data_IF_715742450384
#
_entry.id   IF_715742450384
#
_cell.length_a   1.000
_cell.length_b   1.000
_cell.length_c   1.000
_cell.angle_alpha   90.00
_cell.angle_beta   90.00
_cell.angle_gamma   90.00
#
_symmetry.space_group_name_H-M   'P 1'
#
loop_
_entity.id
_entity.type
_entity.pdbx_description
1 polymer ?
#
# COMPACT_ATOMS: atom_id res chain seq x y z
N UNK A 1 -0.05 2.98 -30.57
CA UNK A 1 -1.02 3.24 -29.05
C UNK A 1 -0.07 4.85 -28.71
N UNK A 2 -0.72 5.79 -28.00
CA UNK A 2 -0.43 7.00 -28.07
C UNK A 2 -0.99 7.72 -26.32
N UNK A 3 0.13 8.13 -25.57
CA UNK A 3 0.07 7.71 -24.42
C UNK A 3 -1.17 7.75 -23.29
N UNK A 4 -1.71 8.29 -22.37
CA UNK A 4 -2.58 7.77 -21.55
C UNK A 4 -4.02 7.57 -22.34
N UNK A 5 -4.91 6.58 -22.24
CA UNK A 5 -6.09 6.58 -22.77
C UNK A 5 -7.17 6.84 -21.97
N UNK A 6 -7.81 8.23 -21.69
CA UNK A 6 -9.12 8.00 -20.53
C UNK A 6 -10.10 7.04 -20.88
N UNK A 7 -10.76 6.85 -22.37
CA UNK A 7 -11.31 5.50 -22.12
C UNK A 7 -11.52 4.58 -22.18
N UNK A 8 -10.05 3.92 -22.06
CA UNK A 8 -9.34 2.52 -21.57
C UNK A 8 -10.30 1.42 -21.27
N UNK A 9 -10.83 1.68 -20.08
CA UNK A 9 -11.51 0.97 -19.44
C UNK A 9 -13.12 0.39 -20.07
N UNK A 10 -13.09 1.44 -20.91
CA UNK A 10 -14.61 1.45 -21.34
C UNK A 10 -15.25 2.62 -22.08
N UNK A 11 -15.74 2.93 -22.99
CA UNK A 11 -16.69 3.92 -24.11
C UNK A 11 -17.46 4.82 -22.76
N UNK A 12 -17.93 4.03 -22.18
CA UNK A 12 -18.94 4.59 -21.10
C UNK A 12 -18.35 4.72 -19.71
N UNK A 13 -17.07 4.91 -19.40
CA UNK A 13 -16.68 4.91 -17.59
C UNK A 13 -14.67 5.88 -18.64
N UNK A 14 -15.21 6.89 -18.85
CA UNK A 14 -14.13 8.20 -19.14
C UNK A 14 -13.22 8.41 -18.03
N UNK A 15 -12.06 8.13 -17.86
CA UNK A 15 -11.15 8.87 -16.65
C UNK A 15 -10.46 10.02 -17.41
N UNK A 16 -10.98 11.07 -17.24
CA UNK A 16 -9.54 12.36 -17.40
C UNK A 16 -8.48 11.95 -16.63
N UNK A 17 -7.11 12.68 -17.18
CA UNK A 17 -5.97 13.11 -16.52
C UNK A 17 -6.35 13.81 -15.18
N UNK A 18 -6.06 13.40 -13.92
CA UNK A 18 -6.46 14.46 -12.99
C UNK A 18 -6.05 15.95 -13.19
N UNK A 19 -6.86 17.05 -12.54
CA UNK A 19 -6.62 18.39 -12.34
C UNK A 19 -5.63 19.03 -11.52
N UNK A 20 -5.43 19.94 -11.76
CA UNK A 20 -4.39 20.66 -10.49
C UNK A 20 -5.00 21.68 -9.83
N UNK A 21 -4.45 21.68 -8.21
CA UNK A 21 -5.05 22.69 -7.71
C UNK A 21 -4.22 23.79 -7.83
N UNK A 22 -4.54 25.09 -7.40
CA UNK A 22 -4.04 26.04 -7.29
C UNK A 22 -2.67 26.35 -7.01
N UNK A 23 -2.36 25.46 -6.19
CA UNK A 23 -1.01 25.52 -5.12
C UNK A 23 0.17 24.70 -6.19
N UNK A 24 -0.30 23.88 -6.76
CA UNK A 24 0.16 22.63 -7.90
C UNK A 24 0.38 23.80 -9.41
N UNK A 25 -0.71 24.17 -9.93
CA UNK A 25 -0.34 24.35 -11.19
C UNK A 25 0.38 25.48 -11.28
N UNK A 26 1.20 26.26 -10.84
CA UNK A 26 2.58 26.91 -11.31
C UNK A 26 3.57 26.16 -11.30
N UNK A 27 3.42 25.11 -10.69
CA UNK A 27 4.78 24.39 -10.47
C UNK A 27 4.62 23.05 -11.77
N UNK A 28 3.42 22.78 -12.76
CA UNK A 28 3.43 22.33 -13.51
C UNK A 28 4.32 22.59 -14.91
N UNK A 29 5.09 21.79 -15.57
CA UNK A 29 6.02 22.26 -16.76
C UNK A 29 4.97 22.15 -17.82
N UNK A 30 5.10 23.42 -18.66
CA UNK A 30 4.47 23.86 -19.81
C UNK A 30 5.68 24.08 -20.78
N UNK A 31 5.47 23.20 -21.99
CA UNK A 31 6.46 23.03 -23.37
C UNK A 31 5.61 22.62 -24.33
N UNK A 32 5.82 23.75 -25.39
CA UNK A 32 5.02 23.37 -26.91
C UNK A 32 5.32 21.97 -27.20
N UNK A 33 6.80 21.19 -27.06
CA UNK A 33 7.06 19.65 -27.56
C UNK A 33 5.70 18.66 -26.66
N UNK A 34 5.00 19.40 -25.74
CA UNK A 34 4.43 17.88 -24.93
C UNK A 34 2.69 18.78 -25.33
N UNK A 35 2.45 17.34 -25.47
CA UNK A 35 0.22 17.33 -26.00
C UNK A 35 0.07 18.71 -24.72
N UNK A 36 -0.73 19.38 -25.99
CA UNK A 36 -1.70 20.21 -24.26
C UNK A 36 -0.34 21.38 -23.79
N UNK A 37 0.44 21.45 -24.15
CA UNK A 37 1.52 22.09 -23.36
C UNK A 37 2.34 21.32 -21.93
N UNK A 38 1.55 20.38 -21.29
CA UNK A 38 1.76 19.85 -19.72
C UNK A 38 2.19 18.26 -20.34
N UNK A 39 1.51 17.04 -21.20
CA UNK A 39 1.27 16.16 -21.43
C UNK A 39 2.55 15.06 -22.06
N UNK A 40 3.26 14.57 -21.65
CA UNK A 40 4.57 13.88 -21.87
C UNK A 40 4.19 12.88 -22.56
N UNK A 41 3.64 12.05 -23.62
CA UNK A 41 2.69 10.98 -23.85
C UNK A 41 4.22 10.54 -24.50
N UNK A 42 3.79 8.92 -23.52
CA UNK A 42 4.66 8.10 -24.30
C UNK A 42 4.33 6.62 -25.03
N UNK A 43 4.33 5.31 -24.98
CA UNK A 43 3.33 4.16 -25.18
C UNK A 43 2.91 3.95 -24.17
N UNK A 44 1.51 3.68 -24.07
CA UNK A 44 0.75 3.44 -22.75
C UNK A 44 0.72 4.51 -21.96
N UNK A 45 1.51 5.30 -21.47
CA UNK A 45 1.56 6.36 -20.70
C UNK A 45 1.78 7.52 -20.85
N UNK A 46 1.50 8.51 -19.90
CA UNK A 46 1.60 9.77 -20.11
C UNK A 46 2.61 10.17 -18.68
N UNK A 47 2.94 11.02 -18.16
CA UNK A 47 3.60 12.04 -17.51
C UNK A 47 3.70 13.40 -17.48
N UNK A 48 2.89 13.80 -16.37
CA UNK A 48 3.17 15.44 -16.11
C UNK A 48 4.69 15.45 -14.65
N UNK A 49 4.68 16.76 -15.73
CA UNK A 49 6.66 17.12 -14.49
C UNK A 49 6.46 17.94 -13.83
N UNK A 50 6.77 18.11 -12.73
CA UNK A 50 7.28 19.76 -11.88
C UNK A 50 8.08 20.09 -12.51
N UNK A 51 8.38 21.43 -12.87
CA UNK A 51 8.99 22.19 -13.43
C UNK A 51 10.11 22.30 -12.22
N UNK A 52 9.90 22.42 -10.66
CA UNK A 52 10.63 22.94 -9.96
C UNK A 52 11.30 22.14 -9.02
N UNK A 53 10.75 21.34 -9.17
CA UNK A 53 11.68 19.38 -8.92
C UNK A 53 11.95 18.84 -9.61
N UNK A 54 11.73 18.97 -10.82
CA UNK A 54 12.63 18.27 -11.85
C UNK A 54 12.44 16.80 -12.14
N UNK A 55 11.24 16.55 -11.35
CA UNK A 55 10.61 15.53 -11.08
C UNK A 55 9.45 15.27 -11.71
N UNK A 56 8.44 14.12 -11.72
CA UNK A 56 7.16 13.94 -12.30
C UNK A 56 5.93 14.47 -11.25
N UNK A 57 5.22 14.70 -11.68
CA UNK A 57 3.69 15.18 -10.50
C UNK A 57 3.37 13.99 -10.77
N UNK A 58 2.86 13.29 -11.75
CA UNK A 58 2.41 11.61 -12.03
C UNK A 58 2.52 10.91 -13.39
N UNK A 59 2.38 10.15 -13.24
CA UNK A 59 2.26 9.00 -14.38
C UNK A 59 1.13 8.54 -14.12
N UNK A 60 -0.02 8.54 -15.44
CA UNK A 60 -1.06 7.66 -15.73
C UNK A 60 -0.75 6.73 -16.42
N UNK A 61 -0.87 5.17 -15.98
CA UNK A 61 -0.49 4.66 -16.78
C UNK A 61 -2.05 3.22 -17.61
N UNK A 62 -2.02 3.44 -18.16
CA UNK A 62 -3.11 2.23 -18.68
C UNK A 62 -2.30 0.57 -18.69
N UNK A 63 -2.61 -0.75 -18.31
CA UNK A 63 -2.19 -1.59 -18.04
C UNK A 63 -3.31 -2.60 -19.05
N UNK A 64 -3.11 -3.54 -20.01
CA UNK A 64 -3.70 -4.40 -20.61
C UNK A 64 -2.90 -5.77 -20.62
N UNK A 65 -3.92 -6.62 -19.32
CA UNK A 65 -3.12 -7.69 -19.09
C UNK A 65 -3.00 -9.05 -20.08
N UNK A 66 -4.18 -8.59 -20.74
CA UNK A 66 -4.28 -9.94 -21.85
C UNK A 66 -3.36 -9.96 -22.96
N UNK A 67 -2.58 -8.10 -23.25
CA UNK A 67 -1.50 -8.55 -24.21
C UNK A 67 0.10 -7.96 -23.64
N UNK A 68 0.27 -8.02 -22.27
CA UNK A 68 1.63 -8.11 -21.93
C UNK A 68 2.12 -9.54 -22.51
N UNK A 69 3.54 -9.01 -22.41
CA UNK A 69 4.44 -9.71 -23.33
C UNK A 69 5.76 -9.55 -22.29
N UNK A 70 6.66 -10.75 -22.79
CA UNK A 70 7.58 -11.09 -21.86
C UNK A 70 8.65 -10.21 -23.22
N UNK A 71 9.16 -9.14 -22.80
CA UNK A 71 10.47 -8.56 -23.20
C UNK A 71 11.58 -8.61 -22.54
N UNK A 72 12.84 -8.64 -23.06
CA UNK A 72 14.26 -8.50 -22.33
C UNK A 72 14.38 -6.66 -22.05
N UNK A 73 14.91 -6.79 -20.92
CA UNK A 73 14.92 -5.38 -20.50
C UNK A 73 15.91 -4.30 -20.49
N UNK A 74 15.81 -3.15 -20.98
CA UNK A 74 16.97 -2.40 -21.73
C UNK A 74 17.82 -1.86 -19.86
N UNK A 75 18.69 -1.46 -20.63
CA UNK A 75 19.69 -0.64 -19.47
C UNK A 75 19.84 0.52 -19.04
N UNK A 76 20.10 1.28 -20.27
CA UNK A 76 20.05 2.40 -20.18
C UNK A 76 19.17 3.80 -20.33
N UNK A 77 19.07 4.86 -19.30
CA UNK A 77 18.25 5.55 -19.44
C UNK A 77 18.59 6.93 -19.86
N UNK A 78 17.40 7.26 -20.88
CA UNK A 78 17.67 8.56 -22.09
C UNK A 78 17.05 9.75 -20.85
N UNK A 79 17.44 11.25 -21.44
CA UNK A 79 16.96 12.51 -21.47
C UNK A 79 16.00 12.47 -22.33
N UNK A 80 14.86 13.15 -21.83
CA UNK A 80 13.97 13.29 -23.02
C UNK A 80 13.93 14.96 -23.50
N UNK A 81 14.68 15.29 -24.58
CA UNK A 81 14.62 16.22 -24.91
C UNK A 81 13.42 16.93 -25.50
N UNK A 82 12.04 16.54 -25.32
CA UNK A 82 10.73 17.47 -25.29
C UNK A 82 10.60 17.90 -23.62
N UNK A 83 11.07 17.54 -22.94
CA UNK A 83 11.11 18.32 -21.42
C UNK A 83 12.61 18.99 -21.41
N UNK A 84 13.74 18.91 -21.81
CA UNK A 84 14.41 19.38 -21.70
C UNK A 84 15.56 18.93 -20.36
N UNK A 85 16.39 19.32 -19.86
CA UNK A 85 17.62 18.97 -19.14
C UNK A 85 17.65 19.46 -18.35
N UNK A 86 16.72 20.61 -18.26
CA UNK A 86 16.77 21.53 -16.93
C UNK A 86 15.60 20.95 -15.90
N UNK A 87 14.65 20.50 -16.70
CA UNK A 87 13.75 20.28 -15.84
C UNK A 87 13.67 18.29 -15.56
N UNK A 88 14.36 17.60 -15.71
CA UNK A 88 14.33 16.18 -15.54
C UNK A 88 16.36 15.56 -14.27
N UNK A 89 15.74 15.10 -13.50
CA UNK A 89 16.55 14.84 -12.95
C UNK A 89 17.63 13.88 -13.35
N UNK A 90 19.17 14.04 -14.22
CA UNK A 90 19.86 12.97 -14.71
C UNK A 90 20.34 11.60 -13.89
N UNK A 91 21.60 11.07 -14.55
CA UNK A 91 22.10 9.62 -14.31
C UNK A 91 22.71 10.30 -12.77
N UNK A 92 23.41 11.46 -12.41
CA UNK A 92 24.40 12.41 -11.51
C UNK A 92 23.47 12.14 -10.72
N UNK A 93 22.24 12.40 -10.14
CA UNK A 93 21.58 12.36 -8.95
C UNK A 93 21.35 10.80 -8.34
N UNK A 94 21.65 10.07 -9.26
CA UNK A 94 21.02 8.20 -8.78
C UNK A 94 22.38 7.51 -8.82
N UNK A 95 23.91 8.47 -8.99
CA UNK A 95 25.15 7.34 -8.80
C UNK A 95 25.54 7.32 -7.12
N UNK A 96 26.27 6.56 -7.48
CA UNK A 96 27.29 6.20 -5.93
C UNK A 96 26.44 7.25 -4.32
N UNK A 97 25.11 6.91 -4.34
CA UNK A 97 23.94 6.99 -3.39
C UNK A 97 23.53 5.66 -3.44
N UNK A 98 22.16 5.78 -2.11
CA UNK A 98 21.13 4.82 -2.34
C UNK A 98 20.01 5.26 -2.82
N UNK A 99 19.87 5.97 -3.26
CA UNK A 99 18.63 6.57 -4.24
C UNK A 99 18.33 5.54 -5.58
N UNK A 100 17.56 5.19 -6.03
CA UNK A 100 17.48 4.28 -7.15
C UNK A 100 16.17 5.12 -8.21
N UNK A 101 16.62 4.75 -9.15
CA UNK A 101 15.46 5.12 -10.70
C UNK A 101 14.39 4.35 -10.26
N UNK A 102 13.60 5.21 -9.49
CA UNK A 102 12.38 4.34 -9.28
C UNK A 102 11.51 4.78 -9.95
N UNK A 103 10.86 3.62 -10.89
CA UNK A 103 9.18 4.26 -12.40
C UNK A 103 8.58 4.27 -10.99
N UNK A 104 7.73 5.26 -11.92
CA UNK A 104 5.95 5.62 -11.63
C UNK A 104 5.43 4.45 -12.56
N UNK A 105 5.12 4.64 -14.42
CA UNK A 105 5.19 3.47 -14.69
C UNK A 105 5.92 2.45 -14.83
N UNK A 106 5.61 1.59 -14.15
CA UNK A 106 6.47 0.23 -13.98
C UNK A 106 6.69 -0.34 -15.43
N UNK A 107 7.78 -0.61 -15.56
CA UNK A 107 7.98 -1.46 -17.11
C UNK A 107 7.63 -3.02 -17.02
N UNK A 108 7.43 -3.92 -16.07
CA UNK A 108 6.37 -4.78 -16.25
C UNK A 108 4.81 -4.60 -16.67
N UNK A 109 4.12 -3.49 -16.20
CA UNK A 109 3.15 -3.20 -16.35
C UNK A 109 2.39 -2.65 -17.71
N UNK A 110 3.85 -1.78 -18.42
CA UNK A 110 3.60 -1.02 -19.63
C UNK A 110 3.65 -1.56 -20.82
N UNK A 111 4.74 -3.31 -20.77
CA UNK A 111 4.63 -4.17 -21.30
C UNK A 111 4.16 -4.92 -22.51
N UNK A 112 2.87 -4.09 -22.95
CA UNK A 112 1.78 -4.74 -23.89
C UNK A 112 1.69 -4.51 -25.18
N UNK A 113 1.14 -5.34 -26.08
CA UNK A 113 0.61 -4.92 -26.95
C UNK A 113 0.40 -5.96 -28.11
N UNK A 114 -0.29 -5.30 -29.05
CA UNK A 114 -0.52 -6.60 -30.13
C UNK A 114 1.11 -7.54 -30.63
N UNK A 115 1.74 -7.00 -30.83
CA UNK A 115 2.91 -7.76 -31.03
C UNK A 115 4.19 -7.36 -29.86
N UNK A 116 5.42 -8.16 -29.63
CA UNK A 116 6.68 -8.30 -28.68
C UNK A 116 7.07 -6.72 -29.24
N UNK A 117 6.90 -6.28 -30.11
CA UNK A 117 7.47 -5.70 -31.25
C UNK A 117 6.95 -3.92 -30.40
N UNK A 118 5.71 -3.76 -30.18
CA UNK A 118 5.00 -2.77 -29.41
C UNK A 118 5.23 -3.00 -27.74
N UNK A 119 5.10 -4.11 -27.42
CA UNK A 119 5.13 -4.05 -25.83
C UNK A 119 6.44 -3.82 -25.52
N UNK A 120 7.71 -3.85 -26.51
CA UNK A 120 9.12 -3.50 -26.36
C UNK A 120 9.07 -2.17 -26.70
N UNK A 121 8.98 -1.37 -27.56
CA UNK A 121 8.45 0.15 -27.41
C UNK A 121 8.26 0.44 -25.73
N UNK A 122 6.74 -0.22 -25.74
CA UNK A 122 6.20 0.42 -24.12
C UNK A 122 7.11 0.28 -23.20
N UNK A 123 7.92 -0.86 -23.12
CA UNK A 123 8.93 -1.16 -21.93
C UNK A 123 9.70 -1.09 -22.38
N UNK A 124 10.65 0.17 -23.27
CA UNK A 124 11.81 0.68 -23.55
C UNK A 124 11.66 2.66 -23.24
N UNK A 125 10.47 3.23 -23.31
CA UNK A 125 9.90 4.01 -22.96
C UNK A 125 9.86 4.31 -21.28
N UNK A 126 9.74 3.70 -20.52
CA UNK A 126 9.80 3.61 -19.40
C UNK A 126 11.31 4.21 -18.80
N UNK A 127 12.30 3.74 -19.86
CA UNK A 127 13.68 4.32 -19.27
C UNK A 127 13.83 5.73 -19.98
N UNK A 128 12.99 6.67 -19.61
CA UNK A 128 12.98 8.10 -19.63
C UNK A 128 13.48 8.64 -18.65
N UNK A 129 14.07 9.30 -18.33
CA UNK A 129 14.33 10.24 -16.14
C UNK A 129 13.10 10.66 -16.04
N UNK A 130 12.10 11.11 -17.17
CA UNK A 130 10.97 12.00 -16.84
C UNK A 130 10.24 10.77 -15.83
N UNK A 131 10.16 9.17 -16.31
CA UNK A 131 9.63 8.65 -15.55
C UNK A 131 9.86 7.96 -14.03
N UNK A 132 11.44 8.22 -14.19
CA UNK A 132 12.06 7.99 -12.80
C UNK A 132 12.13 9.21 -11.57
N UNK A 133 11.59 8.67 -10.24
CA UNK A 133 11.56 9.52 -8.67
C UNK A 133 13.16 8.77 -8.32
N UNK A 134 13.57 9.44 -7.39
CA UNK A 134 14.13 9.34 -5.55
C UNK A 134 13.74 8.48 -5.23
N UNK A 135 13.68 6.71 -5.81
CA UNK A 135 12.86 6.09 -4.64
C UNK A 135 14.32 5.31 -3.65
N UNK A 136 14.54 4.76 -2.46
CA UNK A 136 15.62 4.27 -1.96
C UNK A 136 15.88 2.91 -2.19
N UNK A 137 16.68 2.60 -2.09
CA UNK A 137 17.21 1.09 -2.58
C UNK A 137 16.56 0.27 -2.02
N UNK A 138 16.01 0.63 -0.78
CA UNK A 138 15.38 -0.42 0.34
C UNK A 138 13.84 -0.34 0.38
N UNK A 139 13.20 0.61 -0.20
CA UNK A 139 11.80 0.27 -0.83
C UNK A 139 11.59 0.50 -2.27
N UNK A 140 12.16 0.79 -3.23
CA UNK A 140 11.94 -0.03 -4.40
C UNK A 140 12.04 -1.25 -4.88
N UNK A 141 12.73 -1.79 -4.21
CA UNK A 141 12.80 -3.27 -4.89
C UNK A 141 11.81 -4.38 -4.08
N UNK A 142 11.46 -3.70 -3.02
CA UNK A 142 10.78 -4.43 -1.21
C UNK A 142 9.16 -3.85 -1.71
N UNK A 143 9.05 -3.21 -1.12
CA UNK A 143 7.64 -2.59 -0.37
C UNK A 143 6.60 -2.19 -1.65
N UNK A 144 7.29 -1.49 -2.41
CA UNK A 144 6.92 -0.59 -3.74
C UNK A 144 6.71 -1.82 -4.60
N UNK A 145 7.53 -2.78 -4.98
CA UNK A 145 7.69 -3.48 -5.66
C UNK A 145 6.44 -4.91 -5.01
N UNK A 146 6.01 -5.08 -4.18
CA UNK A 146 5.06 -6.11 -3.77
C UNK A 146 3.76 -5.38 -4.30
N UNK A 147 3.59 -3.99 -3.99
CA UNK A 147 2.32 -3.19 -4.26
C UNK A 147 2.32 -3.49 -6.37
N UNK A 148 3.02 -2.86 -6.67
CA UNK A 148 3.47 -3.35 -8.01
C UNK A 148 3.07 -4.51 -8.99
N UNK A 149 3.66 -5.55 -8.16
CA UNK A 149 3.19 -7.24 -8.49
C UNK A 149 1.54 -7.05 -8.48
N UNK A 150 1.25 -6.96 -6.92
CA UNK A 150 -0.36 -7.07 -7.00
C UNK A 150 -1.20 -6.15 -8.42
N UNK A 151 -1.23 -5.35 -8.44
CA UNK A 151 -1.45 -4.08 -9.70
C UNK A 151 -1.23 -4.97 -10.87
N UNK A 152 -0.23 -5.22 -11.08
CA UNK A 152 0.10 -6.14 -12.28
C UNK A 152 -0.68 -7.56 -12.69
N UNK A 153 -1.01 -8.18 -11.52
CA UNK A 153 -1.68 -9.30 -11.71
C UNK A 153 -3.26 -9.36 -10.64
N UNK A 154 -3.74 -7.96 -10.73
CA UNK A 154 -4.94 -7.89 -10.45
C UNK A 154 -5.73 -9.19 -10.74
N UNK A 155 -6.68 -9.49 -10.06
CA UNK A 155 -7.78 -10.42 -10.35
C UNK A 155 -9.03 -10.37 -9.81
N UNK A 156 -9.08 -8.64 -9.40
CA UNK A 156 -10.92 -8.32 -8.88
C UNK A 156 -11.11 -7.70 -10.02
N UNK A 157 -10.24 -7.48 -11.34
CA UNK A 157 -10.94 -6.80 -12.19
C UNK A 157 -11.61 -7.69 -13.37
N UNK A 158 -12.79 -7.43 -14.52
CA UNK A 158 -13.53 -8.39 -15.18
C UNK A 158 -12.68 -8.75 -16.43
N UNK A 159 -11.93 -7.52 -16.96
CA UNK A 159 -11.55 -7.63 -18.51
C UNK A 159 -10.13 -7.99 -18.68
N UNK A 160 -9.11 -7.64 -18.04
CA UNK A 160 -7.85 -7.71 -17.71
C UNK A 160 -7.25 -5.79 -17.95
N UNK A 161 -8.01 -4.85 -17.97
CA UNK A 161 -7.84 -3.61 -17.99
C UNK A 161 -7.69 -2.65 -16.66
N UNK A 162 -6.82 -2.07 -16.43
CA UNK A 162 -6.46 -1.33 -15.21
C UNK A 162 -5.88 0.18 -15.84
N UNK A 163 -6.49 0.91 -15.04
CA UNK A 163 -6.20 2.54 -15.58
C UNK A 163 -5.31 2.65 -13.84
N UNK A 164 -3.95 3.59 -13.95
CA UNK A 164 -2.70 3.63 -12.82
C UNK A 164 -2.90 4.86 -12.87
N UNK A 165 -2.53 5.23 -11.96
CA UNK A 165 -1.75 6.63 -11.29
C UNK A 165 -1.25 6.63 -10.38
N UNK A 166 0.02 7.00 -10.59
CA UNK A 166 1.04 6.81 -9.79
C UNK A 166 2.02 8.34 -9.18
N UNK A 167 2.34 8.78 -8.62
CA UNK A 167 3.35 10.04 -8.29
C UNK A 167 3.72 9.96 -6.85
N UNK A 168 4.98 10.89 -6.77
CA UNK A 168 5.61 11.46 -5.52
C UNK A 168 4.91 12.24 -4.65
N UNK A 169 4.84 11.89 -2.99
CA UNK A 169 4.51 12.57 -1.87
C UNK A 169 5.89 13.35 -1.56
N UNK A 170 5.73 14.66 -1.23
CA UNK A 170 6.57 15.39 -0.81
C UNK A 170 5.92 16.11 0.93
N UNK A 171 6.78 15.17 1.30
CA UNK A 171 6.48 16.44 3.01
C UNK A 171 7.02 17.75 3.46
N UNK A 172 6.39 18.05 4.49
CA UNK A 172 7.05 19.66 5.22
C UNK A 172 8.42 19.71 4.87
N UNK A 173 9.27 18.48 5.72
CA UNK A 173 10.92 18.58 5.97
C UNK A 173 11.30 17.51 4.98
N UNK A 174 11.00 17.60 3.82
CA UNK A 174 11.28 16.70 2.24
C UNK A 174 13.37 16.56 2.66
N UNK A 175 13.78 15.36 2.48
CA UNK A 175 15.46 15.07 2.22
C UNK A 175 16.10 15.30 0.84
N UNK A 176 17.21 15.65 1.08
CA UNK A 176 17.70 16.79 0.20
C UNK A 176 18.43 16.12 -0.63
N UNK A 177 19.26 15.82 -1.83
CA UNK A 177 20.44 15.35 -2.56
C UNK A 177 21.14 16.19 -2.89
N UNK A 178 22.70 16.26 -3.49
CA UNK A 178 23.21 17.45 -3.70
C UNK A 178 24.56 17.11 -4.84
N UNK A 179 24.31 16.55 -5.59
CA UNK A 179 25.51 15.85 -6.52
C UNK A 179 26.95 16.92 -6.45
N UNK A 180 27.69 16.64 -6.82
CA UNK A 180 28.49 17.65 -6.91
C UNK A 180 28.63 18.00 -8.45
N UNK A 181 28.75 19.50 -8.32
CA UNK A 181 28.33 20.17 -10.11
C UNK A 181 26.58 20.28 -10.01
N UNK A 182 25.76 20.18 -9.76
CA UNK A 182 24.57 19.90 -9.29
C UNK A 182 23.80 20.84 -8.63
N UNK A 183 22.44 21.27 -9.08
CA UNK A 183 21.23 21.56 -7.92
C UNK A 183 20.55 20.71 -7.31
N UNK A 184 20.34 20.80 -5.93
CA UNK A 184 20.11 20.13 -5.05
C UNK A 184 18.91 19.50 -5.50
N UNK A 185 18.22 18.63 -5.12
CA UNK A 185 17.37 17.83 -5.99
C UNK A 185 16.41 17.37 -4.90
N UNK A 186 14.80 17.54 -4.13
CA UNK A 186 13.99 17.02 -3.24
C UNK A 186 13.76 15.38 -3.52
N UNK A 187 13.84 14.92 -2.40
CA UNK A 187 13.73 13.47 -2.66
C UNK A 187 12.13 13.20 -1.86
N UNK A 188 10.88 12.22 -2.65
CA UNK A 188 9.62 12.41 -2.15
C UNK A 188 10.01 11.87 -0.80
N UNK A 189 9.01 12.10 0.13
CA UNK A 189 8.76 11.24 1.74
C UNK A 189 7.81 9.83 1.24
N UNK A 190 7.29 10.29 0.44
CA UNK A 190 6.03 8.56 0.00
C UNK A 190 5.70 9.05 -1.52
N UNK A 191 5.01 7.78 -1.70
CA UNK A 191 4.38 7.94 -3.32
C UNK A 191 2.65 7.42 -2.80
N UNK A 192 2.03 7.88 -3.81
CA UNK A 192 0.82 7.49 -3.86
C UNK A 192 0.45 6.27 -4.98
N UNK A 193 -0.60 5.35 -5.52
CA UNK A 193 -0.96 4.61 -6.03
C UNK A 193 -2.86 5.24 -6.15
N UNK A 194 -3.54 5.39 -7.18
CA UNK A 194 -5.14 5.33 -7.36
C UNK A 194 -5.15 3.96 -8.81
N UNK A 195 -6.02 3.32 -8.37
CA UNK A 195 -5.81 1.71 -9.31
C UNK A 195 -7.37 2.32 -9.55
N UNK A 196 -8.10 2.39 -11.25
CA UNK A 196 -9.06 2.19 -11.38
C UNK A 196 -9.70 0.72 -12.30
N UNK A 197 -10.07 0.12 -11.97
CA UNK A 197 -10.96 -0.80 -13.10
C UNK A 197 -12.08 -1.29 -13.11
N UNK A 198 -12.59 -2.24 -13.73
CA UNK A 198 -13.81 -2.60 -13.62
C UNK A 198 -14.29 -4.27 -13.00
N UNK A 199 -14.90 -4.20 -11.66
CA UNK A 199 -15.22 -5.14 -11.06
C UNK A 199 -15.55 -6.33 -11.57
N UNK A 200 -15.14 -7.32 -11.57
CA UNK A 200 -15.95 -8.79 -12.21
C UNK A 200 -17.03 -9.01 -10.86
N UNK A 201 -16.86 -8.59 -9.65
CA UNK A 201 -17.91 -8.79 -8.48
C UNK A 201 -19.18 -7.97 -9.21
N UNK A 202 -19.37 -6.73 -9.22
CA UNK A 202 -20.09 -5.70 -9.45
C UNK A 202 -20.43 -5.51 -10.93
N UNK A 203 -19.40 -5.45 -12.03
CA UNK A 203 -19.25 -4.99 -13.15
C UNK A 203 -19.72 -3.35 -13.37
N UNK A 204 -18.45 -2.59 -12.35
CA UNK A 204 -18.71 -0.97 -12.16
C UNK A 204 -17.43 -0.93 -11.81
N UNK A 205 -17.09 0.36 -12.28
CA UNK A 205 -16.22 1.22 -11.68
C UNK A 205 -15.68 0.75 -10.28
N UNK A 206 -14.42 0.52 -10.01
CA UNK A 206 -13.84 0.07 -8.72
C UNK A 206 -12.60 0.87 -8.46
N UNK A 207 -12.20 1.90 -7.35
CA UNK A 207 -11.19 2.48 -6.97
C UNK A 207 -10.87 2.43 -5.98
N UNK A 208 -8.93 1.86 -6.13
CA UNK A 208 -8.38 1.71 -4.35
C UNK A 208 -7.09 2.60 -4.91
N UNK A 209 -6.84 3.30 -3.63
CA UNK A 209 -5.84 4.50 -3.06
C UNK A 209 -5.37 3.81 -2.44
N UNK A 210 -4.14 3.95 -2.64
CA UNK A 210 -2.90 3.81 -1.50
C UNK A 210 -1.69 4.31 -1.39
N UNK A 211 -0.97 4.79 -0.17
CA UNK A 211 0.29 5.37 0.25
C UNK A 211 1.04 5.12 0.95
N UNK A 212 2.19 5.11 0.11
CA UNK A 212 3.55 4.45 1.26
C UNK A 212 4.54 5.70 1.20
N UNK A 213 5.24 5.28 2.26
CA UNK A 213 6.43 6.47 3.03
C UNK A 213 7.38 5.68 2.81
N UNK A 214 8.63 6.53 2.11
CA UNK A 214 9.94 5.98 2.69
C UNK A 214 10.66 6.66 3.65
N UNK A 215 9.84 6.20 4.39
CA UNK A 215 10.44 6.25 6.18
C UNK A 215 11.98 6.28 6.67
N UNK A 216 11.70 6.86 7.91
CA UNK A 216 12.84 6.56 8.44
C UNK A 216 13.48 4.99 8.41
N UNK A 217 12.26 4.21 9.00
CA UNK A 217 12.10 2.92 8.79
C UNK A 217 12.57 2.14 7.79
N UNK A 218 11.65 2.42 6.64
CA UNK A 218 12.31 1.81 5.14
C UNK A 218 13.69 2.40 4.77
N UNK A 219 13.87 3.36 5.53
CA UNK A 219 15.13 3.53 4.63
C UNK A 219 16.42 2.73 5.92
N UNK A 220 16.05 2.25 6.96
CA UNK A 220 17.04 1.55 7.90
C UNK A 220 16.99 0.32 7.50
N UNK A 221 16.31 -0.37 6.56
CA UNK A 221 16.30 -1.82 6.35
C UNK A 221 17.35 -2.26 4.75
N UNK A 222 18.11 -2.51 5.66
CA UNK A 222 19.25 -3.26 4.40
C UNK A 222 19.18 -4.54 4.65
N UNK A 223 17.85 -5.21 4.66
CA UNK A 223 18.25 -6.94 4.50
C UNK A 223 17.04 -7.17 3.54
N UNK A 224 15.83 -6.16 3.76
CA UNK A 224 14.94 -6.44 2.16
C UNK A 224 13.92 -7.39 2.60
N UNK A 225 12.34 -7.14 2.41
CA UNK A 225 11.77 -8.09 2.01
C UNK A 225 11.33 -8.98 3.83
N UNK A 226 11.93 -9.13 4.71
CA UNK A 226 12.20 -9.23 5.79
C UNK A 226 12.17 -9.05 7.19
N UNK A 227 11.81 -7.38 7.21
CA UNK A 227 11.54 -6.68 8.67
C UNK A 227 10.21 -6.18 8.28
N UNK A 228 9.48 -6.10 7.84
CA UNK A 228 8.36 -5.13 7.67
C UNK A 228 7.56 -5.22 8.15
N UNK A 229 6.88 -3.80 9.20
CA UNK A 229 5.59 -3.66 9.50
C UNK A 229 5.20 -2.36 8.72
N UNK A 230 5.05 -2.79 7.98
CA UNK A 230 4.38 -1.62 6.71
C UNK A 230 3.28 -1.51 6.55
N UNK A 231 2.57 -1.01 7.82
CA UNK A 231 1.36 -0.10 7.36
C UNK A 231 0.70 -0.03 5.68
N UNK A 232 0.83 -0.38 4.75
CA UNK A 232 -0.01 -0.48 3.11
C UNK A 232 -1.38 0.20 3.78
N UNK A 233 -1.37 1.14 3.59
CA UNK A 233 -2.60 2.32 4.19
C UNK A 233 -3.57 2.22 2.51
N UNK A 234 -4.65 1.07 2.38
CA UNK A 234 -5.99 1.60 1.66
C UNK A 234 -6.03 3.16 2.43
N UNK A 235 -5.99 3.71 1.60
CA UNK A 235 -6.28 5.59 2.20
C UNK A 235 -7.44 5.99 0.74
N UNK A 236 -8.24 7.41 1.14
CA UNK A 236 -9.32 7.87 0.58
C UNK A 236 -8.44 8.47 -0.87
N UNK A 237 -9.13 8.43 -1.45
CA UNK A 237 -8.41 9.16 -2.83
C UNK A 237 -8.51 11.06 -2.59
N UNK A 238 -9.47 11.30 -1.58
CA UNK A 238 -9.01 12.86 -1.20
C UNK A 238 -7.65 12.86 -0.34
N UNK A 239 -7.42 11.87 0.39
CA UNK A 239 -6.27 12.19 1.31
C UNK A 239 -5.11 12.15 0.18
N UNK A 240 -4.82 11.63 -1.09
CA UNK A 240 -3.73 12.04 -2.06
C UNK A 240 -3.92 13.04 -2.74
N UNK A 241 -5.19 13.75 -3.21
CA UNK A 241 -5.57 14.66 -3.59
C UNK A 241 -5.25 16.30 -2.80
N UNK A 242 -5.28 16.04 -1.32
CA UNK A 242 -4.70 16.74 0.17
C UNK A 242 -3.43 16.95 0.29
N UNK A 243 -2.41 15.90 -0.06
CA UNK A 243 -1.32 15.72 -0.03
C UNK A 243 -0.28 15.83 -1.08
N UNK A 244 -1.20 15.75 -2.37
CA UNK A 244 -0.43 15.81 -3.62
C UNK A 244 -0.77 17.32 -4.29
N UNK A 245 -2.04 17.84 -4.27
CA UNK A 245 -2.46 19.10 -4.76
C UNK A 245 -3.21 18.57 -6.22
N UNK A 246 -3.15 17.63 -6.54
CA UNK A 246 -4.01 16.65 -7.73
C UNK A 246 -5.36 16.60 -7.50
N UNK A 247 -6.44 16.97 -8.40
CA UNK A 247 -7.80 17.13 -8.25
C UNK A 247 -8.06 15.71 -9.15
N UNK A 248 -8.90 14.24 -9.15
CA UNK A 248 -9.39 13.66 -9.80
C UNK A 248 -10.96 14.03 -10.14
N UNK A 249 -11.05 13.29 -11.16
CA UNK A 249 -12.78 13.17 -11.69
C UNK A 249 -13.62 12.64 -10.52
N UNK A 250 -14.61 13.19 -10.74
CA UNK A 250 -15.78 12.69 -9.12
C UNK A 250 -15.99 11.31 -9.31
N UNK A 251 -16.11 10.68 -10.41
CA UNK A 251 -16.27 9.42 -10.56
C UNK A 251 -15.61 8.53 -10.00
N UNK A 252 -14.13 8.83 -9.79
CA UNK A 252 -12.85 8.37 -9.12
C UNK A 252 -12.82 8.59 -8.08
N UNK A 253 -13.59 9.88 -7.04
CA UNK A 253 -13.76 9.67 -5.82
C UNK A 253 -14.43 9.11 -5.46
N UNK A 254 -15.85 9.24 -5.86
CA UNK A 254 -16.80 8.71 -5.69
C UNK A 254 -16.65 7.19 -5.46
N UNK A 255 -15.90 6.37 -6.60
CA UNK A 255 -16.31 4.90 -6.46
C UNK A 255 -14.84 4.49 -5.46
N UNK A 256 -14.52 5.23 -4.70
CA UNK A 256 -13.48 5.13 -3.84
C UNK A 256 -14.45 4.77 -2.70
N UNK A 257 -13.92 3.19 -1.64
CA UNK A 257 -14.89 2.74 -1.22
C UNK A 257 -14.23 3.21 0.40
N UNK A 258 -13.34 4.18 0.56
CA UNK A 258 -12.87 4.39 1.47
C UNK A 258 -13.65 6.29 1.92
N UNK A 259 -13.92 6.84 3.27
CA UNK A 259 -14.87 7.98 3.67
C UNK A 259 -13.63 8.55 4.03
N UNK A 260 -13.56 10.20 3.34
CA UNK A 260 -12.47 11.69 3.50
C UNK A 260 -13.46 11.91 5.22
N UNK A 261 -14.61 12.39 5.32
CA UNK A 261 -15.14 12.80 6.00
C UNK A 261 -16.32 11.82 6.72
N UNK A 262 -16.81 12.91 8.13
CA UNK A 262 -17.44 12.01 9.03
C UNK A 262 -19.14 11.63 8.43
N UNK A 263 -19.75 10.34 8.12
CA UNK A 263 -20.89 10.46 7.70
C UNK A 263 -21.68 9.54 8.73
N UNK A 264 -22.36 10.46 9.61
CA UNK A 264 -23.15 9.67 10.70
C UNK A 264 -23.65 8.25 9.96
N UNK A 265 -24.82 8.16 8.91
CA UNK A 265 -25.35 7.02 8.74
C UNK A 265 -24.20 5.89 7.64
N UNK A 266 -23.43 6.41 7.62
CA UNK A 266 -22.15 5.61 6.70
C UNK A 266 -21.52 4.72 7.65
N UNK A 267 -21.08 5.60 8.65
CA UNK A 267 -19.90 5.34 10.01
C UNK A 267 -21.02 4.19 10.85
N UNK A 268 -22.42 4.25 11.04
CA UNK A 268 -23.26 3.68 11.65
C UNK A 268 -22.85 2.14 10.88
N UNK A 269 -23.63 2.03 9.66
CA UNK A 269 -23.40 0.88 8.84
C UNK A 269 -22.54 0.43 8.42
N UNK A 270 -21.11 1.37 8.35
CA UNK A 270 -20.23 0.29 7.73
C UNK A 270 -19.33 0.32 9.11
N UNK A 271 -19.19 0.59 10.38
CA UNK A 271 -18.61 0.61 11.29
C UNK A 271 -17.09 1.26 11.22
N UNK A 272 -17.19 2.76 11.07
CA UNK A 272 -15.87 3.91 10.56
C UNK A 272 -15.98 4.36 12.03
N UNK A 273 -14.60 4.23 12.39
CA UNK A 273 -14.08 5.08 13.65
C UNK A 273 -13.26 6.13 13.12
N UNK A 274 -12.77 6.54 12.31
CA UNK A 274 -11.60 7.34 12.30
C UNK A 274 -11.84 7.84 10.99
N UNK A 275 -11.33 9.40 10.60
CA UNK A 275 -11.61 10.36 9.22
C UNK A 275 -10.16 10.90 9.60
N UNK A 276 -9.29 10.83 8.10
CA UNK A 276 -9.81 10.32 6.84
C UNK A 276 -10.07 8.74 7.24
N UNK A 277 -10.18 7.94 6.45
CA UNK A 277 -10.00 6.10 6.60
C UNK A 277 -9.19 6.17 6.10
N UNK A 278 -8.45 5.48 6.77
CA UNK A 278 -6.71 4.63 6.47
C UNK A 278 -6.93 2.69 7.13
N UNK A 279 -6.97 2.34 5.64
CA UNK A 279 -6.79 0.96 6.74
C UNK A 279 -5.22 -0.06 5.77
N UNK A 280 -4.90 -0.40 6.96
CA UNK A 280 -3.62 -1.38 7.25
C UNK A 280 -4.08 -2.78 6.08
N UNK A 281 -3.26 -3.30 4.81
CA UNK A 281 -3.90 -4.01 4.06
C UNK A 281 -2.29 -4.58 3.33
N UNK A 282 -1.93 -5.75 4.30
CA UNK A 282 -0.76 -6.51 3.88
C UNK A 282 -1.67 -7.65 2.98
N UNK A 283 -2.19 -7.68 2.84
CA UNK A 283 -2.81 -9.28 1.68
C UNK A 283 -3.99 -8.62 0.76
N UNK A 284 -4.43 -9.07 -0.60
CA UNK A 284 -5.01 -8.37 -1.41
C UNK A 284 -6.43 -8.78 -0.63
N UNK A 285 -6.68 -9.74 -0.06
CA UNK A 285 -8.03 -10.18 0.28
C UNK A 285 -8.45 -9.20 1.91
N UNK A 286 -7.79 -8.15 2.19
CA UNK A 286 -7.64 -7.47 3.52
C UNK A 286 -8.29 -6.19 3.00
N UNK A 287 -8.19 -5.92 1.34
CA UNK A 287 -8.60 -4.83 0.54
C UNK A 287 -9.91 -4.46 1.21
N UNK A 288 -10.32 -3.38 1.82
CA UNK A 288 -12.08 -2.99 1.82
C UNK A 288 -12.64 -2.19 0.64
N UNK A 289 -13.34 -2.84 0.19
CA UNK A 289 -15.07 -3.01 -1.05
C UNK A 289 -15.61 -2.32 -0.72
N UNK A 290 -16.65 -1.96 -1.83
CA UNK A 290 -18.22 -0.94 -1.58
C UNK A 290 -18.71 -1.21 -0.79
N UNK A 291 -19.57 -1.06 0.13
CA UNK A 291 -20.08 -1.59 1.46
C UNK A 291 -19.80 -2.46 2.17
N UNK A 292 -18.38 -2.98 2.46
CA UNK A 292 -18.24 -3.60 3.14
C UNK A 292 -17.55 -3.31 4.87
N UNK A 293 -17.95 -3.83 5.79
CA UNK A 293 -18.45 -3.39 6.65
C UNK A 293 -16.90 -3.17 7.49
N UNK A 294 -16.63 -2.51 8.26
CA UNK A 294 -14.92 -1.96 8.06
C UNK A 294 -14.87 -3.18 9.76
N UNK A 295 -13.74 -4.08 9.69
CA UNK A 295 -13.31 -4.26 11.12
C UNK A 295 -12.54 -3.16 11.80
N UNK A 296 -13.43 -2.37 12.48
CA UNK A 296 -12.79 -1.64 13.54
C UNK A 296 -11.63 -2.06 13.95
N UNK A 297 -10.12 -1.45 13.93
CA UNK A 297 -9.39 -1.33 14.74
C UNK A 297 -9.28 -1.22 15.93
N UNK A 298 -9.22 -1.70 17.37
CA UNK A 298 -10.00 -1.63 18.20
C UNK A 298 -8.29 -1.22 18.87
N UNK A 299 -7.19 -1.37 18.55
CA UNK A 299 -6.18 -0.88 18.76
C UNK A 299 -5.63 -0.18 19.79
N UNK A 300 -6.26 1.12 19.66
CA UNK A 300 -6.06 2.67 20.11
C UNK A 300 -7.20 2.40 21.33
N UNK A 301 -8.23 1.62 21.38
CA UNK A 301 -9.49 2.05 22.31
C UNK A 301 -9.52 0.61 23.05
N UNK A 302 -8.66 -0.34 22.73
CA UNK A 302 -9.33 -1.01 23.90
C UNK A 302 -7.91 -2.30 24.04
N UNK A 303 -7.12 -1.93 25.30
CA UNK A 303 -6.06 -2.45 25.86
C UNK A 303 -5.92 -3.87 26.10
N UNK A 304 -6.12 -4.91 25.07
CA UNK A 304 -6.29 -6.22 25.00
C UNK A 304 -5.61 -5.97 23.63
N UNK A 305 -4.46 -6.98 23.90
CA UNK A 305 -3.88 -7.51 22.45
C UNK A 305 -3.17 -8.34 22.82
N UNK A 306 -2.12 -9.48 21.21
CA UNK A 306 -1.73 -10.39 21.34
C UNK A 306 -0.07 -9.87 21.76
N UNK A 307 0.38 -10.05 23.02
CA UNK A 307 1.67 -9.64 23.58
C UNK A 307 3.20 -10.50 22.64
N UNK A 308 3.07 -11.98 22.60
CA UNK A 308 3.74 -12.91 22.14
C UNK A 308 3.24 -13.86 21.50
N UNK A 309 3.85 -15.09 20.31
CA UNK A 309 3.33 -15.91 19.74
C UNK A 309 4.82 -16.75 19.91
N UNK A 310 4.56 -17.96 20.15
CA UNK A 310 5.68 -19.17 19.48
C UNK A 310 5.21 -20.06 18.32
N UNK A 311 5.94 -19.08 17.04
CA UNK A 311 5.82 -19.73 15.92
C UNK A 311 6.44 -20.46 15.33
N UNK A 312 8.21 -20.92 15.88
CA UNK A 312 8.75 -21.83 15.34
C UNK A 312 9.42 -22.45 17.85
N UNK A 313 8.66 -23.46 17.55
CA UNK A 313 8.69 -23.81 19.18
C UNK A 313 9.95 -25.05 18.98
N UNK A 314 10.69 -25.24 20.04
CA UNK A 314 11.68 -26.74 20.24
C UNK A 314 10.61 -27.88 19.84
N UNK A 315 11.02 -28.85 19.20
CA UNK A 315 10.15 -30.38 18.87
C UNK A 315 8.94 -30.34 17.95
N UNK A 316 7.77 -30.35 18.42
CA UNK A 316 6.64 -30.42 17.37
C UNK A 316 6.12 -29.19 17.29
N UNK A 317 5.90 -28.58 16.43
CA UNK A 317 5.41 -27.19 16.25
C UNK A 317 3.99 -27.32 16.03
N UNK A 318 3.37 -27.82 15.71
CA UNK A 318 1.95 -28.35 15.86
C UNK A 318 1.66 -28.23 17.43
N UNK A 319 2.10 -28.70 18.23
CA UNK A 319 2.13 -29.09 19.80
C UNK A 319 2.43 -27.85 20.64
N UNK A 320 3.66 -27.35 20.08
CA UNK A 320 4.28 -26.47 20.66
C UNK A 320 4.09 -24.38 20.05
N UNK A 321 3.57 -24.86 19.26
CA UNK A 321 2.81 -23.03 18.97
C UNK A 321 1.82 -22.51 20.16
N UNK A 322 2.15 -21.72 20.20
CA UNK A 322 1.14 -20.62 21.22
C UNK A 322 0.84 -19.33 20.79
N UNK A 323 -0.22 -18.50 21.39
CA UNK A 323 -0.12 -16.92 21.05
C UNK A 323 -0.68 -16.29 22.49
N UNK A 324 -0.14 -15.48 22.73
CA UNK A 324 -0.25 -14.88 24.18
C UNK A 324 -1.26 -13.93 23.83
N UNK A 325 -1.99 -13.72 24.81
CA UNK A 325 -3.23 -12.66 25.15
C UNK A 325 -3.18 -11.92 26.10
N UNK A 326 -2.96 -10.24 26.55
CA UNK A 326 -3.05 -10.02 27.60
C UNK A 326 -3.71 -8.52 27.80
N UNK A 327 -4.53 -8.52 28.59
CA UNK A 327 -5.69 -7.53 29.09
C UNK A 327 -4.81 -6.38 29.76
N UNK A 328 -5.07 -5.20 29.34
CA UNK A 328 -4.14 -4.05 30.14
C UNK A 328 -5.12 -3.30 30.28
N UNK A 329 -6.56 -3.57 30.04
CA UNK A 329 -7.77 -2.80 31.08
C UNK A 329 -8.03 -2.79 31.97
N UNK A 330 -8.79 -1.83 32.34
CA UNK A 330 -9.37 -1.71 34.11
C UNK A 330 -10.67 -2.79 34.27
N UNK A 331 -10.98 -3.60 33.17
CA UNK A 331 -12.52 -4.49 33.11
C UNK A 331 -11.90 -5.68 33.29
N UNK A 332 -12.40 -7.00 33.48
CA UNK A 332 -12.14 -8.31 33.29
C UNK A 332 -12.63 -8.24 31.96
N UNK A 333 -11.95 -9.31 30.92
CA UNK A 333 -11.76 -9.60 29.77
C UNK A 333 -12.99 -10.95 29.67
N UNK A 334 -14.21 -11.31 29.66
CA UNK A 334 -14.66 -12.66 28.73
C UNK A 334 -14.00 -12.73 27.32
N UNK A 335 -12.70 -13.56 27.03
CA UNK A 335 -12.76 -14.50 25.66
C UNK A 335 -13.79 -15.41 25.60
N UNK A 336 -15.22 -15.06 25.84
CA UNK A 336 -15.90 -16.40 25.35
C UNK A 336 -16.70 -15.82 23.85
N UNK A 337 -16.13 -16.34 22.79
CA UNK A 337 -16.77 -16.35 21.61
C UNK A 337 -15.70 -15.38 20.86
N UNK A 338 -14.67 -14.77 21.17
CA UNK A 338 -13.43 -14.08 20.38
C UNK A 338 -12.61 -15.68 19.70
N UNK A 339 -12.03 -14.85 18.62
CA UNK A 339 -11.29 -15.45 17.64
C UNK A 339 -10.15 -15.18 17.91
N UNK A 340 -9.46 -16.25 17.08
CA UNK A 340 -7.51 -15.50 16.79
C UNK A 340 -7.56 -16.36 14.98
N UNK A 341 -7.27 -15.20 13.93
CA UNK A 341 -7.14 -15.44 12.62
C UNK A 341 -6.06 -15.26 12.25
N UNK A 342 -5.48 -16.03 11.06
CA UNK A 342 -4.49 -16.34 10.13
C UNK A 342 -4.53 -15.40 9.17
N UNK A 343 -5.66 -15.18 8.91
CA UNK A 343 -6.36 -14.62 7.37
C UNK A 343 -6.65 -15.43 6.33
N UNK A 344 -6.03 -16.80 6.59
CA UNK A 344 -6.15 -17.84 5.07
C UNK A 344 -7.28 -18.72 6.07
N UNK A 345 -7.23 -19.18 6.90
CA UNK A 345 -8.24 -20.06 7.72
C UNK A 345 -8.89 -19.78 8.11
N UNK A 346 -9.98 -20.96 8.72
CA UNK A 346 -11.01 -20.60 9.70
C UNK A 346 -10.47 -20.46 11.23
N UNK A 347 -11.43 -19.28 11.57
CA UNK A 347 -10.40 -18.44 13.09
C UNK A 347 -10.88 -19.30 14.17
N UNK A 348 -9.63 -19.70 15.09
CA UNK A 348 -9.75 -19.96 16.01
C UNK A 348 -10.73 -19.61 17.09
N UNK A 349 -11.67 -20.50 17.46
CA UNK A 349 -12.88 -19.88 18.43
C UNK A 349 -12.03 -19.99 20.30
N UNK A 350 -11.68 -19.18 20.78
CA UNK A 350 -10.78 -18.58 22.18
C UNK A 350 -11.96 -19.49 23.10
N UNK A 351 -12.94 -19.42 23.02
CA UNK A 351 -13.93 -20.00 23.68
C UNK A 351 -13.86 -21.60 23.86
N UNK A 352 -13.40 -22.55 22.98
CA UNK A 352 -13.13 -23.76 22.90
C UNK A 352 -11.72 -24.12 23.19
N UNK A 353 -10.99 -23.24 22.36
CA UNK A 353 -9.51 -23.54 22.74
C UNK A 353 -9.14 -23.37 24.70
N UNK A 354 -9.60 -22.50 25.28
CA UNK A 354 -9.24 -22.04 26.54
C UNK A 354 -10.30 -22.68 27.35
N UNK A 355 -9.92 -22.92 28.94
CA UNK A 355 -10.61 -23.50 29.95
C UNK A 355 -11.34 -22.21 30.73
N UNK A 356 -12.28 -22.46 31.51
CA UNK A 356 -13.14 -21.78 32.30
C UNK A 356 -12.60 -21.10 33.10
N UNK A 357 -11.57 -21.07 33.73
CA UNK A 357 -10.25 -20.19 34.46
C UNK A 357 -9.45 -19.49 33.42
N UNK A 358 -9.39 -20.01 32.31
CA UNK A 358 -8.46 -19.42 31.17
C UNK A 358 -9.13 -18.20 30.47
N UNK A 359 -10.53 -18.02 30.50
CA UNK A 359 -11.52 -17.54 29.88
C UNK A 359 -11.20 -16.18 30.26
N UNK A 360 -11.42 -15.68 31.30
CA UNK A 360 -11.32 -14.70 32.29
C UNK A 360 -10.34 -13.84 32.30
N UNK A 361 -9.77 -13.13 31.45
CA UNK A 361 -8.41 -12.58 31.50
C UNK A 361 -8.99 -10.89 32.49
N UNK A 362 -8.06 -11.01 33.70
CA UNK A 362 -8.44 -9.70 34.56
C UNK A 362 -7.38 -8.47 34.10
N UNK A 363 -7.29 -7.77 34.66
CA UNK A 363 -6.57 -6.18 34.36
C UNK A 363 -4.98 -6.74 34.67
N UNK A 364 -4.12 -6.63 33.90
CA UNK A 364 -2.60 -7.01 33.59
C UNK A 364 -3.00 -8.38 33.73
N UNK A 365 -3.64 -9.11 33.37
CA UNK A 365 -3.45 -10.82 32.76
C UNK A 365 -3.10 -11.03 31.86
N UNK A 366 -2.70 -12.24 31.44
CA UNK A 366 -2.08 -12.80 29.84
C UNK A 366 -2.43 -14.20 30.09
N UNK A 367 -3.02 -14.48 29.13
CA UNK A 367 -3.27 -16.21 28.74
C UNK A 367 -2.58 -16.54 27.81
N UNK A 368 -1.99 -17.75 28.03
CA UNK A 368 -1.66 -18.33 26.30
C UNK A 368 -2.70 -19.55 26.18
N UNK A 369 -2.88 -19.15 24.47
CA UNK A 369 -3.33 -20.36 23.77
C UNK A 369 -2.46 -21.14 23.16
N UNK A 370 -2.85 -22.38 23.61
CA UNK A 370 -2.14 -23.66 23.01
C UNK A 370 -2.70 -24.58 22.49
N UNK A 371 -1.94 -25.40 21.13
CA UNK A 371 -2.83 -25.84 20.59
C UNK A 371 -3.55 -24.44 19.69
N UNK A 372 -2.72 -24.08 18.64
CA UNK A 372 -3.23 -22.67 17.31
C UNK A 372 -4.02 -23.31 16.30
N UNK A 373 -4.39 -24.88 16.36
CA UNK A 373 -5.13 -25.05 15.05
C UNK A 373 -7.18 -24.81 15.44
N UNK A 374 -7.71 -24.13 14.69
CA UNK A 374 -7.32 -24.68 12.78
C UNK A 374 -5.89 -23.97 12.25
N UNK A 375 -4.95 -22.51 13.08
CA UNK A 375 -4.41 -21.76 12.85
C UNK A 375 -2.99 -22.25 12.70
N UNK A 376 -2.26 -21.52 11.47
CA UNK A 376 -0.86 -21.93 10.95
C UNK A 376 -0.16 -20.86 11.33
N UNK A 377 0.53 -20.71 12.52
CA UNK A 377 1.92 -19.90 12.35
C UNK A 377 2.73 -20.46 11.53
N UNK A 378 2.84 -19.78 10.45
CA UNK A 378 4.11 -20.20 9.35
C UNK A 378 5.50 -19.83 9.69
N UNK A 379 6.44 -20.39 9.98
CA UNK A 379 8.06 -20.14 9.73
C UNK A 379 8.59 -19.45 8.87
N UNK A 380 7.92 -19.22 8.01
CA UNK A 380 8.25 -18.10 6.82
C UNK A 380 7.46 -16.32 6.77
N UNK A 381 6.93 -16.17 7.87
CA UNK A 381 6.50 -14.86 8.25
C UNK A 381 4.39 -15.53 8.58
N UNK A 382 4.08 -14.48 8.82
CA UNK A 382 2.70 -14.47 8.74
C UNK A 382 1.72 -13.39 9.68
N UNK A 383 0.59 -13.30 9.57
CA UNK A 383 0.19 -11.98 10.14
C UNK A 383 -1.09 -12.96 11.76
N UNK A 384 -1.01 -12.88 12.78
CA UNK A 384 -2.08 -12.77 14.05
C UNK A 384 -3.02 -12.01 14.17
N UNK A 385 -4.16 -12.18 14.04
CA UNK A 385 -5.61 -11.10 14.16
C UNK A 385 -6.08 -11.96 15.14
N UNK A 386 -6.66 -10.90 16.28
CA UNK A 386 -7.33 -11.18 17.47
C UNK A 386 -8.59 -10.57 17.30
N UNK A 387 -9.83 -11.28 16.98
CA UNK A 387 -11.08 -10.50 17.11
C UNK A 387 -11.97 -10.71 18.75
N UNK A 388 -13.18 -9.73 18.77
CA UNK A 388 -14.06 -10.20 19.72
C UNK A 388 -14.95 -10.65 19.34
N UNK A 389 -16.18 -11.05 20.37
CA UNK A 389 -17.39 -11.36 19.98
C UNK A 389 -18.11 -11.20 19.27
N UNK A 390 -18.69 -11.39 17.97
CA UNK A 390 -19.84 -11.36 16.81
C UNK A 390 -20.93 -10.24 18.08
N UNK A 391 -21.46 -9.02 17.29
CA UNK A 391 -22.48 -8.77 17.91
C UNK A 391 -23.62 -9.58 17.06
N UNK A 392 -24.86 -9.51 18.25
CA UNK A 392 -26.07 -10.47 17.20
C UNK A 392 -26.59 -9.49 15.46
N UNK A 393 -26.25 -10.53 15.07
CA UNK A 393 -26.64 -10.44 13.42
C UNK A 393 -25.05 -9.85 12.84
N UNK A 394 -24.16 -10.15 13.33
CA UNK A 394 -23.02 -9.69 12.76
C UNK A 394 -22.15 -10.72 12.21
N UNK A 395 -21.51 -11.06 10.99
CA UNK A 395 -21.16 -12.40 10.51
C UNK A 395 -19.39 -12.82 11.14
N UNK A 396 -19.38 -11.38 11.62
CA UNK A 396 -17.63 -11.05 12.45
C UNK A 396 -17.70 -10.08 13.34
N UNK A 397 -16.93 -10.86 14.69
CA UNK A 397 -16.92 -9.59 15.51
C UNK A 397 -15.54 -8.21 15.20
N UNK A 398 -15.50 -7.19 16.15
CA UNK A 398 -14.69 -6.14 15.63
C UNK A 398 -13.04 -6.95 15.86
N UNK A 399 -12.28 -6.14 15.40
CA UNK A 399 -10.38 -6.60 15.49
C UNK A 399 -9.68 -5.83 16.55
N UNK A 400 -9.49 -6.91 17.17
CA UNK A 400 -9.16 -5.94 18.72
C UNK A 400 -7.33 -5.77 18.67
N UNK A 401 -7.09 -6.52 17.86
CA UNK A 401 -5.60 -6.29 17.69
C UNK A 401 -5.17 -6.86 16.07
N UNK A 402 -3.70 -6.59 15.87
CA UNK A 402 -3.12 -7.27 14.74
C UNK A 402 -1.48 -7.39 15.02
N UNK A 403 -0.93 -8.29 14.82
CA UNK A 403 0.82 -8.18 14.63
C UNK A 403 0.86 -9.07 13.86
N UNK A 404 1.85 -8.86 13.10
CA UNK A 404 2.86 -9.22 11.84
C UNK A 404 4.24 -10.18 12.69
N UNK A 405 4.71 -10.66 11.77
CA UNK A 405 5.92 -11.32 11.92
C UNK A 405 6.62 -11.84 10.81
N UNK A 406 7.90 -11.89 10.62
CA UNK A 406 9.10 -12.41 9.85
C UNK A 406 8.81 -13.47 9.85
N UNK A 407 10.09 -13.75 8.51
CA UNK A 407 10.73 -15.40 8.91
C UNK A 407 11.95 -15.45 9.75
N UNK A 408 12.72 -14.19 9.23
CA UNK A 408 13.46 -13.99 10.51
C UNK A 408 13.31 -13.62 12.36
N UNK A 409 12.60 -13.29 12.40
CA UNK A 409 11.83 -13.19 13.78
C UNK A 409 11.05 -14.68 14.10
N UNK A 410 10.73 -15.22 13.31
CA UNK A 410 10.12 -16.80 13.40
C UNK A 410 11.29 -17.96 13.45
N UNK A 411 12.51 -17.73 12.74
CA UNK A 411 13.76 -18.04 12.59
C UNK A 411 14.23 -19.15 14.28
N UNK A 412 14.51 -18.03 14.88
CA UNK A 412 15.14 -19.02 16.05
C UNK A 412 14.14 -19.77 16.93
N UNK A 413 14.78 -21.18 16.38
CA UNK A 413 13.64 -22.31 17.08
C UNK A 413 13.84 -21.70 19.05
N UNK A 414 12.62 -22.37 19.27
CA UNK A 414 12.13 -22.13 21.03
C UNK A 414 12.26 -19.97 21.58
N UNK A 415 12.21 -19.65 20.67
CA UNK A 415 12.30 -18.06 21.18
C UNK A 415 10.97 -17.61 20.58
N UNK A 416 9.97 -16.90 21.85
CA UNK A 416 9.04 -16.40 21.48
C UNK A 416 9.44 -14.95 20.29
N UNK A 417 8.44 -14.78 19.61
CA UNK A 417 8.11 -13.16 19.08
C UNK A 417 7.29 -12.99 19.96
N UNK A 418 7.78 -11.24 20.18
CA UNK A 418 7.28 -10.26 21.42
C UNK A 418 6.58 -9.00 20.34
N UNK A 419 5.50 -9.00 20.89
CA UNK A 419 4.77 -7.91 19.99
C UNK A 419 4.49 -6.45 21.01
N UNK A 420 4.83 -6.90 22.21
CA UNK A 420 4.52 -5.79 23.49
C UNK A 420 4.83 -5.20 23.16
N UNK A 421 5.76 -4.33 22.62
CA UNK A 421 6.81 -2.70 22.34
C UNK A 421 5.86 -1.94 21.54
N UNK A 422 4.68 -1.69 22.15
CA UNK A 422 3.99 -0.16 21.37
C UNK A 422 4.66 0.36 22.04
N UNK A 423 5.14 1.97 21.66
CA UNK A 423 5.64 2.87 22.02
C UNK A 423 4.31 3.78 22.57
N UNK A 424 3.67 4.11 23.16
CA UNK A 424 2.56 5.26 23.48
C UNK A 424 2.92 6.31 22.64
N UNK A 425 1.65 6.59 21.70
CA UNK A 425 1.81 7.57 20.59
C UNK A 425 2.07 8.80 21.07
N UNK A 426 2.29 8.85 22.22
CA UNK A 426 2.74 10.35 23.18
C UNK A 426 4.23 10.82 23.08
N UNK A 427 4.58 11.13 21.94
CA UNK A 427 5.61 11.34 21.80
C UNK A 427 6.06 12.22 20.20
N UNK A 428 5.13 12.91 20.36
CA UNK A 428 5.10 14.48 19.69
C UNK A 428 5.77 15.34 20.87
N UNK A 429 7.03 15.05 20.94
CA UNK A 429 7.62 15.82 21.13
C UNK A 429 8.92 16.73 20.79
N UNK A 430 8.94 17.68 20.47
CA UNK A 430 10.19 18.44 20.10
C UNK A 430 11.12 18.54 18.66
#
# INVERSE_FOLDING_TARGET
MVGYDPDFLGSDIRLPLPQFSPALVGNVLNKLELRDGIYADYVNFTIVMNRMRRSPILAALNIDQNQLKDVPRKRDWEIDTRIGVDFQLNNDYYVANPWDRGHLARRASAAWGATVREARKASDATFFYPNATLQHENFNPDEWLALEDWVKNLTLDNNGRITEFTGPIYGEFGRIISPVGREPAETPSGFFKVICFISQETGELDVRAFIMYQDIEALADKEGNRLFNFQRYQVTVSEVEALTGLTFDDQIYEKNPLLFNENEQAREELNVVEFPERIAVDEPEEMIAEGEVRDVVADQEVPVYIAAAMVNPSGDERQNEWVSIINLSADDIDLNGWTLSDSKREPLDLGKALNASQRILRPGEAVRVQSVEPLLLSNNGGVILLFEKPKSGEARGRRIDRVSYTPEQAKPEGNPIVFAYRQDGASVGV
#
